data_IF_508410543150
#
_entry.id   IF_508410543150
#
_cell.length_a   1.000
_cell.length_b   1.000
_cell.length_c   1.000
_cell.angle_alpha   90.00
_cell.angle_beta   90.00
_cell.angle_gamma   90.00
#
_symmetry.space_group_name_H-M   'P 1'
#
loop_
_entity.id
_entity.type
_entity.pdbx_description
1 polymer ?
#
# COMPACT_ATOMS: atom_id res chain seq x y z
N UNK A 1 10.67 2.97 49.23
CA UNK A 1 11.54 3.34 48.03
C UNK A 1 10.79 3.29 46.77
N UNK A 2 10.44 5.11 47.04
CA UNK A 2 10.02 5.30 45.10
C UNK A 2 11.03 5.66 44.47
N UNK A 3 11.48 5.16 43.46
CA UNK A 3 12.52 5.47 41.94
C UNK A 3 11.71 6.60 41.47
N UNK A 4 12.08 7.49 41.96
CA UNK A 4 11.99 8.88 40.54
C UNK A 4 11.79 8.42 39.44
N UNK A 5 10.99 8.02 38.66
CA UNK A 5 10.97 7.55 36.99
C UNK A 5 11.29 9.04 36.62
N UNK A 6 12.50 9.41 36.21
CA UNK A 6 12.67 10.12 35.48
C UNK A 6 12.28 10.47 33.89
N UNK A 7 11.71 11.62 33.38
CA UNK A 7 11.02 11.90 32.73
C UNK A 7 11.86 11.21 31.28
N UNK A 8 12.81 11.19 31.31
CA UNK A 8 14.30 10.51 30.44
C UNK A 8 14.06 9.34 30.18
N UNK A 9 13.71 8.34 31.64
CA UNK A 9 13.76 6.81 31.09
C UNK A 9 12.54 6.39 30.71
N UNK A 10 11.24 7.46 30.98
CA UNK A 10 9.94 6.77 30.25
C UNK A 10 9.96 7.43 29.17
N UNK A 11 11.32 8.12 28.61
CA UNK A 11 11.03 8.45 27.21
C UNK A 11 12.02 7.28 26.06
N UNK A 12 12.77 7.21 27.20
CA UNK A 12 13.75 6.03 26.36
C UNK A 12 13.10 4.39 26.21
N UNK A 13 12.40 4.43 27.55
CA UNK A 13 11.47 3.24 27.20
C UNK A 13 10.51 2.77 25.95
N UNK A 14 9.06 4.19 25.55
CA UNK A 14 8.80 4.58 24.96
C UNK A 14 9.45 4.61 23.33
N UNK A 15 10.95 4.78 23.11
CA UNK A 15 11.63 4.83 22.08
C UNK A 15 10.91 5.47 20.98
N UNK A 16 10.37 7.00 21.46
CA UNK A 16 9.79 8.10 20.75
C UNK A 16 10.57 8.45 19.38
N UNK A 17 12.00 8.74 19.96
CA UNK A 17 12.82 9.73 18.96
C UNK A 17 13.67 8.58 17.97
N UNK A 18 13.28 7.16 18.10
CA UNK A 18 14.01 6.47 17.10
C UNK A 18 12.77 6.04 16.17
N UNK A 19 11.11 6.44 16.54
CA UNK A 19 10.03 6.09 15.70
C UNK A 19 9.97 7.12 14.85
N UNK A 20 10.44 8.69 15.88
CA UNK A 20 10.62 9.36 14.69
C UNK A 20 11.75 9.89 13.73
N UNK A 21 12.78 9.19 14.13
CA UNK A 21 14.13 9.20 12.93
C UNK A 21 13.27 7.89 11.95
N UNK A 22 12.71 7.70 12.19
CA UNK A 22 12.00 6.59 10.85
C UNK A 22 11.29 7.39 9.52
N UNK A 23 11.04 8.92 9.68
CA UNK A 23 10.85 9.89 8.96
C UNK A 23 11.60 10.89 8.40
N UNK A 24 12.94 10.52 8.87
CA UNK A 24 14.33 11.12 8.26
C UNK A 24 14.91 10.13 7.86
N UNK A 25 14.83 8.92 8.07
CA UNK A 25 15.17 7.58 7.04
C UNK A 25 14.60 7.55 5.77
N UNK A 26 12.91 7.72 6.46
CA UNK A 26 12.19 7.84 4.72
C UNK A 26 12.46 8.64 3.78
N UNK A 27 13.09 9.99 3.84
CA UNK A 27 13.29 11.03 2.95
C UNK A 27 14.57 10.83 2.37
N UNK A 28 15.29 10.03 2.81
CA UNK A 28 17.15 9.64 2.40
C UNK A 28 16.66 9.44 0.88
N UNK A 29 17.71 10.13 0.16
CA UNK A 29 17.58 10.34 -1.78
C UNK A 29 16.93 8.93 -2.24
N UNK A 30 18.16 7.59 -1.43
CA UNK A 30 18.74 6.29 -2.07
C UNK A 30 17.03 5.61 -1.94
N UNK A 31 16.58 5.97 -0.43
CA UNK A 31 14.80 5.35 -0.39
C UNK A 31 13.77 6.02 -1.08
N UNK A 32 13.81 6.88 -1.14
CA UNK A 32 12.72 8.04 -2.24
C UNK A 32 13.01 7.43 -3.63
N UNK A 33 14.13 7.15 -4.28
CA UNK A 33 14.10 7.38 -5.44
C UNK A 33 14.58 5.47 -5.91
N UNK A 34 14.66 4.34 -4.38
CA UNK A 34 13.94 3.24 -4.80
C UNK A 34 12.34 2.99 -4.85
N UNK A 35 11.94 3.94 -3.92
CA UNK A 35 10.56 3.70 -4.21
C UNK A 35 9.75 4.31 -5.15
N UNK A 36 10.65 5.30 -5.73
CA UNK A 36 10.04 5.94 -7.13
C UNK A 36 10.13 5.15 -7.97
N UNK A 37 11.38 4.04 -8.03
CA UNK A 37 11.24 3.45 -9.36
C UNK A 37 10.58 2.31 -9.13
N UNK A 38 10.38 2.09 -8.11
CA UNK A 38 8.85 0.53 -7.61
C UNK A 38 8.14 1.21 -8.03
N UNK A 39 7.00 2.55 -8.25
CA UNK A 39 5.68 3.17 -7.84
C UNK A 39 5.91 3.28 -9.22
N UNK A 40 6.60 3.83 -10.16
CA UNK A 40 7.12 4.12 -11.71
C UNK A 40 6.86 2.59 -12.37
N UNK A 41 7.52 1.73 -11.96
CA UNK A 41 7.21 0.49 -12.63
C UNK A 41 5.72 -0.14 -12.43
N UNK A 42 5.22 -0.08 -11.34
CA UNK A 42 4.27 -0.72 -11.36
C UNK A 42 3.10 0.34 -12.22
N UNK A 43 3.02 1.22 -11.98
CA UNK A 43 2.25 2.34 -12.72
C UNK A 43 2.44 1.98 -13.84
N UNK A 44 3.35 2.34 -14.41
CA UNK A 44 4.11 1.82 -16.28
C UNK A 44 3.24 0.47 -16.47
N UNK A 45 3.79 -0.41 -15.80
CA UNK A 45 3.19 -1.97 -16.16
C UNK A 45 1.22 -2.02 -16.19
N UNK A 46 0.63 -1.27 -14.94
CA UNK A 46 -0.84 -1.23 -15.61
C UNK A 46 -1.33 -0.57 -16.09
N UNK A 47 -0.14 0.62 -16.92
CA UNK A 47 -1.03 1.29 -18.13
C UNK A 47 -0.55 0.85 -19.51
N UNK A 48 0.83 0.30 -19.90
CA UNK A 48 0.78 -0.76 -20.67
C UNK A 48 -0.37 -1.95 -20.82
N UNK A 49 -0.20 -2.56 -19.60
CA UNK A 49 -1.98 -3.39 -19.79
C UNK A 49 -2.66 -3.15 -20.08
N UNK A 50 -3.29 -1.64 -19.69
CA UNK A 50 -4.37 -1.02 -19.83
C UNK A 50 -4.43 -0.95 -21.51
N UNK A 51 -3.40 -0.64 -22.21
CA UNK A 51 -3.58 -0.27 -23.02
C UNK A 51 -3.76 -1.49 -24.16
N UNK A 52 -2.99 -3.02 -23.44
CA UNK A 52 -3.40 -4.44 -24.29
C UNK A 52 -4.51 -4.38 -24.03
N UNK A 53 -5.40 -4.28 -22.75
CA UNK A 53 -6.60 -4.70 -22.61
C UNK A 53 -7.94 -3.75 -22.13
N UNK A 54 -8.97 -3.28 -23.08
CA UNK A 54 -9.44 -2.66 -22.99
C UNK A 54 -10.82 -3.86 -22.24
N UNK A 55 -10.76 -4.07 -21.13
CA UNK A 55 -11.82 -5.26 -20.90
C UNK A 55 -13.32 -4.67 -20.13
N UNK A 56 -12.74 -3.43 -19.51
CA UNK A 56 -13.76 -2.52 -17.97
C UNK A 56 -15.07 -1.96 -19.17
N UNK A 57 -16.42 -2.01 -18.55
CA UNK A 57 -16.99 -1.18 -19.42
C UNK A 57 -17.74 -0.19 -18.67
N UNK A 58 -17.53 1.02 -19.09
CA UNK A 58 -18.50 2.38 -18.38
C UNK A 58 -19.03 2.42 -19.34
N UNK A 59 -20.44 2.80 -18.49
CA UNK A 59 -21.72 3.72 -19.18
C UNK A 59 -22.05 4.81 -18.68
N UNK A 60 -21.77 5.71 -19.40
CA UNK A 60 -22.26 7.31 -19.53
C UNK A 60 -23.80 7.27 -19.23
N UNK A 61 -24.47 8.37 -18.36
CA UNK A 61 -25.98 8.69 -18.28
C UNK A 61 -25.99 9.90 -18.97
N UNK A 62 -26.16 10.16 -20.25
CA UNK A 62 -26.46 11.68 -20.72
C UNK A 62 -27.95 12.44 -20.50
N UNK A 63 -28.68 11.83 -19.26
CA UNK A 63 -29.80 12.72 -18.79
C UNK A 63 -29.16 13.10 -17.54
N UNK A 64 -28.12 13.36 -17.40
CA UNK A 64 -27.03 14.24 -16.37
C UNK A 64 -25.74 14.18 -16.29
N UNK A 65 -25.39 14.88 -17.42
CA UNK A 65 -24.02 15.28 -17.91
C UNK A 65 -23.28 15.71 -16.42
N UNK A 66 -23.55 16.18 -15.60
CA UNK A 66 -22.80 16.05 -13.94
C UNK A 66 -22.55 14.68 -13.40
N UNK A 67 -23.29 13.65 -13.49
CA UNK A 67 -23.45 12.64 -12.94
C UNK A 67 -22.06 11.50 -13.26
N UNK A 68 -21.60 11.40 -12.15
CA UNK A 68 -20.09 10.60 -12.07
C UNK A 68 -19.83 8.99 -13.22
N UNK A 69 -19.56 8.75 -14.38
CA UNK A 69 -19.37 8.07 -14.78
C UNK A 69 -19.74 6.52 -14.13
N UNK A 70 -21.01 5.66 -14.36
CA UNK A 70 -21.13 4.53 -13.89
C UNK A 70 -19.94 3.17 -14.51
N UNK A 71 -19.12 2.76 -13.59
CA UNK A 71 -18.18 1.64 -13.69
C UNK A 71 -19.05 0.14 -13.81
N UNK A 72 -18.25 -0.79 -14.21
CA UNK A 72 -18.83 -2.19 -13.77
C UNK A 72 -18.23 -2.28 -11.99
N UNK A 73 -17.56 -2.13 -12.06
CA UNK A 73 -16.77 -1.77 -10.15
C UNK A 73 -17.62 -1.46 -9.63
N UNK A 74 -18.68 -0.11 -10.16
CA UNK A 74 -19.01 0.80 -9.15
C UNK A 74 -20.57 -0.36 -9.01
N UNK A 75 -20.79 -1.09 -9.79
CA UNK A 75 -21.72 -1.81 -9.89
C UNK A 75 -21.96 -2.98 -8.95
N UNK A 76 -20.87 -3.43 -8.89
CA UNK A 76 -20.03 -4.60 -8.05
C UNK A 76 -20.16 -4.38 -6.56
N UNK A 77 -19.61 -2.93 -6.16
CA UNK A 77 -19.68 -2.57 -4.91
C UNK A 77 -20.97 -2.24 -4.69
N UNK A 78 -21.94 -1.82 -4.89
CA UNK A 78 -23.08 -1.45 -4.63
C UNK A 78 -23.92 -2.73 -4.25
N UNK A 79 -23.97 -4.37 -5.00
CA UNK A 79 -24.73 -5.12 -5.04
C UNK A 79 -24.49 -5.76 -3.63
N UNK A 80 -23.99 -4.94 -2.72
CA UNK A 80 -23.77 -5.51 -1.39
C UNK A 80 -22.90 -6.25 -0.75
N UNK A 81 -22.73 -6.97 0.29
CA UNK A 81 -21.95 -8.18 1.36
C UNK A 81 -22.45 -9.64 0.64
N UNK A 82 -23.27 -9.68 0.08
CA UNK A 82 -23.98 -10.59 -0.55
C UNK A 82 -23.24 -11.66 -1.21
N UNK A 83 -23.16 -13.19 -1.15
CA UNK A 83 -21.95 -13.68 -1.77
C UNK A 83 -22.43 -13.86 -3.61
N UNK A 84 -23.77 -13.22 -3.96
CA UNK A 84 -23.78 -13.26 -5.07
C UNK A 84 -24.64 -12.10 -5.63
N UNK A 85 -24.97 -11.18 -4.77
CA UNK A 85 -25.53 -9.96 -5.27
C UNK A 85 -24.38 -9.19 -5.87
N UNK A 86 -23.38 -9.20 -5.42
CA UNK A 86 -22.25 -8.29 -6.47
C UNK A 86 -22.18 -8.77 -7.65
N UNK A 87 -22.59 -10.08 -8.24
CA UNK A 87 -22.01 -10.42 -9.25
C UNK A 87 -23.26 -10.45 -10.13
N UNK A 88 -24.85 -10.55 -9.53
CA UNK A 88 -25.64 -10.33 -10.01
C UNK A 88 -26.43 -8.83 -10.86
N UNK A 89 -25.54 -7.67 -9.72
CA UNK A 89 -25.56 -6.39 -10.08
C UNK A 89 -24.83 -6.32 -11.37
N UNK A 90 -23.12 -6.91 -11.21
CA UNK A 90 -22.70 -6.81 -12.44
C UNK A 90 -23.29 -7.37 -13.90
N UNK A 91 -23.99 -8.56 -14.10
CA UNK A 91 -24.87 -9.20 -14.79
C UNK A 91 -25.79 -8.41 -14.81
N UNK A 92 -26.44 -7.52 -14.71
CA UNK A 92 -28.03 -6.65 -14.67
C UNK A 92 -27.04 -5.25 -15.19
N UNK A 93 -26.02 -5.03 -14.59
CA UNK A 93 -25.18 -3.80 -15.55
C UNK A 93 -24.40 -4.63 -17.02
N UNK A 94 -24.10 -5.10 -17.18
CA UNK A 94 -23.93 -5.52 -18.78
C UNK A 94 -25.32 -5.98 -20.03
N UNK A 95 -26.23 -6.27 -19.12
CA UNK A 95 -26.90 -6.41 -20.02
C UNK A 95 -27.78 -5.40 -20.83
N UNK A 96 -28.01 -4.26 -19.30
CA UNK A 96 -28.11 -2.76 -19.86
C UNK A 96 -26.90 -2.11 -21.07
N UNK A 97 -26.03 -2.35 -20.66
CA UNK A 97 -24.94 -1.98 -21.73
C UNK A 97 -25.20 -2.06 -22.79
N UNK A 98 -24.91 -3.62 -22.82
CA UNK A 98 -25.35 -4.23 -23.95
C UNK A 98 -26.33 -4.03 -25.34
N UNK A 99 -27.57 -3.23 -24.31
CA UNK A 99 -29.18 -2.74 -24.91
C UNK A 99 -28.54 -0.84 -25.05
N UNK A 100 -27.33 -0.33 -25.06
CA UNK A 100 -26.88 1.10 -24.80
C UNK A 100 -25.81 1.48 -26.00
N UNK A 101 -25.90 2.39 -27.02
CA UNK A 101 -25.10 3.06 -27.85
C UNK A 101 -23.86 3.31 -27.22
N UNK A 102 -23.85 4.05 -26.28
CA UNK A 102 -22.82 4.99 -25.67
C UNK A 102 -22.05 4.50 -24.17
N UNK A 103 -21.47 2.95 -24.61
CA UNK A 103 -20.55 2.36 -24.19
C UNK A 103 -19.10 2.46 -23.98
N UNK A 104 -18.34 2.67 -23.20
CA UNK A 104 -17.01 3.42 -23.58
C UNK A 104 -16.40 2.33 -22.53
N UNK A 105 -15.17 1.39 -23.71
CA UNK A 105 -14.23 0.42 -22.39
C UNK A 105 -12.73 1.31 -22.47
N UNK A 106 -12.78 0.45 -21.02
CA UNK A 106 -11.68 1.67 -19.72
C UNK A 106 -10.76 0.41 -19.33
N UNK A 107 -9.60 0.52 -19.71
CA UNK A 107 -8.27 -0.65 -18.75
C UNK A 107 -8.70 -1.06 -16.99
N UNK A 108 -8.43 -2.33 -16.93
CA UNK A 108 -8.60 -2.52 -15.40
C UNK A 108 -7.76 -1.63 -14.43
N UNK A 109 -6.47 -1.33 -14.58
CA UNK A 109 -5.52 -0.58 -13.99
C UNK A 109 -5.80 0.68 -13.79
N UNK A 110 -6.11 1.74 -14.79
CA UNK A 110 -6.87 3.06 -14.86
C UNK A 110 -8.42 2.59 -14.29
N UNK A 111 -9.70 2.03 -13.67
CA UNK A 111 -10.88 1.54 -13.07
C UNK A 111 -10.39 2.13 -11.60
N UNK A 112 -8.99 0.73 -11.07
CA UNK A 112 -9.08 0.47 -9.95
C UNK A 112 -8.28 1.49 -9.09
N UNK A 113 -7.25 2.43 -10.06
CA UNK A 113 -6.33 3.71 -9.76
C UNK A 113 -7.64 4.88 -9.28
N UNK A 114 -8.58 5.07 -10.29
CA UNK A 114 -9.31 6.17 -10.22
C UNK A 114 -10.18 5.64 -9.30
N UNK A 115 -10.67 4.49 -8.51
CA UNK A 115 -11.13 4.33 -7.62
C UNK A 115 -10.80 4.05 -6.09
N UNK A 116 -9.34 3.89 -6.23
CA UNK A 116 -8.63 4.02 -4.92
C UNK A 116 -8.26 4.91 -4.74
N UNK A 117 -7.82 5.91 -5.58
CA UNK A 117 -7.42 7.67 -5.29
C UNK A 117 -8.84 8.56 -5.06
N UNK A 118 -9.68 8.14 -5.78
CA UNK A 118 -10.94 8.90 -4.91
C UNK A 118 -11.27 8.32 -3.71
N UNK A 119 -11.45 7.10 -3.14
CA UNK A 119 -11.77 6.48 -1.51
C UNK A 119 -10.29 7.05 -0.74
N UNK A 120 -9.22 7.35 -1.87
CA UNK A 120 -8.08 7.45 -0.25
C UNK A 120 -7.90 9.10 -0.07
N UNK A 121 -8.55 9.68 -0.85
CA UNK A 121 -8.97 11.37 -1.01
C UNK A 121 -9.92 11.05 -0.06
N UNK A 122 -11.42 10.40 -0.20
CA UNK A 122 -12.32 10.80 0.74
C UNK A 122 -11.86 10.19 2.16
N UNK A 123 -11.18 9.34 2.43
CA UNK A 123 -10.56 8.89 3.53
C UNK A 123 -9.72 10.08 4.65
N UNK A 124 -8.93 10.99 3.75
CA UNK A 124 -8.18 11.79 4.07
C UNK A 124 -9.09 12.93 4.35
N UNK A 125 -9.92 13.32 3.72
CA UNK A 125 -10.70 14.40 3.84
C UNK A 125 -11.69 14.18 5.18
N UNK A 126 -12.65 13.00 5.30
CA UNK A 126 -12.93 12.66 6.59
C UNK A 126 -12.24 12.45 7.56
N UNK A 127 -11.13 12.24 7.66
CA UNK A 127 -9.36 11.99 8.73
C UNK A 127 -9.72 13.25 9.41
N UNK A 128 -9.51 14.59 8.69
CA UNK A 128 -9.09 15.75 8.78
C UNK A 128 -10.66 16.43 8.96
N UNK A 129 -11.76 16.07 8.55
CA UNK A 129 -12.80 16.77 9.46
C UNK A 129 -13.13 16.38 11.01
N UNK A 130 -12.67 17.14 12.18
CA UNK A 130 -12.33 16.68 13.16
C UNK A 130 -13.88 17.71 13.35
N UNK A 131 -14.54 18.90 13.03
CA UNK A 131 -15.37 20.15 13.76
C UNK A 131 -16.58 18.81 13.53
N UNK A 132 -17.19 17.81 12.56
CA UNK A 132 -18.26 17.33 12.14
C UNK A 132 -18.73 15.84 12.95
N UNK A 133 -17.70 15.73 13.25
CA UNK A 133 -17.70 14.28 13.55
C UNK A 133 -16.51 13.50 14.96
N UNK A 134 -17.23 12.47 15.96
CA UNK A 134 -16.43 11.97 16.66
C UNK A 134 -14.79 11.54 15.87
N UNK A 135 -13.76 11.40 16.52
CA UNK A 135 -12.61 10.75 15.74
C UNK A 135 -12.50 9.15 15.49
N UNK A 136 -13.31 8.40 16.46
CA UNK A 136 -14.02 6.97 16.10
C UNK A 136 -14.79 6.96 14.95
N UNK A 137 -15.68 7.40 14.69
CA UNK A 137 -16.59 7.78 13.72
C UNK A 137 -15.84 7.88 11.85
N UNK A 138 -14.57 8.78 12.34
CA UNK A 138 -13.92 9.14 11.19
C UNK A 138 -12.54 7.77 10.88
N UNK A 139 -12.28 7.50 12.05
CA UNK A 139 -11.58 5.78 11.58
C UNK A 139 -12.43 4.94 11.54
N UNK A 140 -13.31 5.03 11.97
CA UNK A 140 -14.19 3.73 11.30
C UNK A 140 -14.58 3.99 9.87
N UNK A 141 -14.94 5.05 9.55
CA UNK A 141 -15.34 5.68 8.16
C UNK A 141 -13.84 5.45 6.78
N UNK A 142 -12.75 5.94 7.54
CA UNK A 142 -11.15 5.82 6.86
C UNK A 142 -11.11 3.69 6.65
N UNK A 143 -11.29 3.20 7.79
CA UNK A 143 -11.42 1.41 7.84
C UNK A 143 -12.26 1.05 6.36
N UNK A 144 -13.47 1.51 6.80
CA UNK A 144 -14.94 1.28 5.41
C UNK A 144 -14.30 1.53 3.89
N UNK A 145 -13.41 2.88 3.89
CA UNK A 145 -12.81 2.96 2.45
C UNK A 145 -11.99 2.07 1.95
N UNK A 146 -10.63 1.79 2.98
CA UNK A 146 -9.69 0.93 2.83
C UNK A 146 -10.61 -0.25 2.48
N UNK A 147 -11.47 -0.88 3.26
CA UNK A 147 -12.15 -2.37 3.02
C UNK A 147 -12.91 -2.14 1.46
N UNK A 148 -13.14 -0.91 1.02
CA UNK A 148 -14.15 -1.21 -0.50
C UNK A 148 -13.03 -1.16 -1.51
N UNK A 149 -11.51 -0.60 -0.79
CA UNK A 149 -10.35 -0.73 -1.94
C UNK A 149 -9.97 -2.43 -2.08
N UNK A 150 -10.01 -2.96 -1.02
CA UNK A 150 -9.94 -4.71 -1.06
C UNK A 150 -10.68 -5.71 -1.85
N UNK A 151 -12.37 -4.89 -1.55
CA UNK A 151 -13.39 -5.70 -2.36
C UNK A 151 -12.90 -5.35 -4.02
N UNK A 152 -12.84 -4.17 -4.43
CA UNK A 152 -12.25 -3.57 -5.94
C UNK A 152 -11.02 -4.48 -6.28
N UNK A 153 -10.38 -4.50 -5.29
CA UNK A 153 -9.18 -5.80 -6.02
C UNK A 153 -10.35 -7.22 -5.87
N UNK A 154 -10.37 -7.84 -5.22
CA UNK A 154 -11.77 -8.56 -5.35
C UNK A 154 -12.27 -8.45 -6.51
N UNK A 155 -13.10 -7.90 -7.09
CA UNK A 155 -13.91 -7.26 -8.47
C UNK A 155 -12.95 -7.98 -9.60
N UNK A 156 -11.55 -7.37 -9.33
CA UNK A 156 -10.32 -7.38 -10.54
C UNK A 156 -10.30 -9.06 -10.90
N UNK A 157 -9.71 -9.84 -9.45
CA UNK A 157 -9.82 -11.26 -9.39
C UNK A 157 -10.91 -11.91 -9.83
N UNK A 158 -12.34 -11.30 -10.22
CA UNK A 158 -13.08 -11.94 -10.12
C UNK A 158 -13.43 -12.05 -11.57
N UNK A 159 -13.32 -10.65 -12.29
CA UNK A 159 -14.16 -10.17 -13.49
C UNK A 159 -12.74 -10.49 -14.54
N UNK A 160 -11.57 -10.26 -14.01
CA UNK A 160 -10.30 -10.13 -14.84
C UNK A 160 -9.40 -11.11 -14.41
N UNK A 161 -9.69 -12.29 -14.23
CA UNK A 161 -8.92 -13.19 -13.61
C UNK A 161 -7.14 -13.12 -14.09
N UNK A 162 -6.95 -13.26 -15.48
CA UNK A 162 -5.88 -13.16 -16.28
C UNK A 162 -5.12 -11.97 -15.77
N UNK A 163 -5.56 -11.01 -16.24
CA UNK A 163 -5.26 -9.64 -15.90
C UNK A 163 -4.52 -9.49 -14.63
N UNK A 164 -5.69 -9.90 -13.66
CA UNK A 164 -4.80 -9.91 -12.51
C UNK A 164 -4.03 -10.41 -11.78
N UNK A 165 -4.10 -11.64 -12.26
CA UNK A 165 -2.89 -12.72 -12.01
C UNK A 165 -1.16 -11.93 -12.03
N UNK A 166 -1.73 -11.32 -13.61
CA UNK A 166 -0.35 -11.20 -13.98
C UNK A 166 0.36 -9.51 -13.68
N UNK A 167 -1.02 -8.69 -12.98
CA UNK A 167 -0.27 -7.05 -12.63
C UNK A 167 0.04 -7.57 -11.45
N UNK A 168 -0.86 -8.28 -10.45
CA UNK A 168 -0.34 -8.23 -9.46
C UNK A 168 1.11 -8.80 -8.70
N UNK A 169 0.53 -10.27 -9.39
CA UNK A 169 2.21 -11.01 -9.30
C UNK A 169 3.45 -10.24 -9.45
N UNK A 170 2.95 -9.21 -10.63
CA UNK A 170 4.50 -8.38 -11.43
C UNK A 170 4.74 -7.64 -9.96
N UNK A 171 3.49 -6.75 -9.78
CA UNK A 171 3.78 -5.97 -8.74
C UNK A 171 4.38 -6.38 -7.40
N UNK A 172 3.91 -7.31 -7.00
CA UNK A 172 4.55 -8.13 -5.71
C UNK A 172 6.15 -8.40 -5.88
N UNK A 173 6.29 -8.95 -7.48
CA UNK A 173 7.82 -9.35 -7.11
C UNK A 173 8.83 -7.71 -7.56
N UNK A 174 8.03 -6.91 -8.00
CA UNK A 174 8.71 -5.50 -7.78
C UNK A 174 8.58 -4.34 -6.38
N UNK A 175 7.92 -4.62 -5.30
CA UNK A 175 7.51 -4.24 -4.25
C UNK A 175 8.37 -5.44 -3.28
N UNK A 176 8.63 -6.77 -3.77
CA UNK A 176 10.02 -7.42 -2.93
C UNK A 176 10.77 -6.79 -2.91
N UNK A 177 11.63 -6.49 -4.10
CA UNK A 177 12.51 -6.54 -4.68
C UNK A 177 13.01 -4.69 -4.01
N UNK A 178 12.33 -3.61 -4.27
CA UNK A 178 11.93 -2.63 -3.50
C UNK A 178 12.16 -2.41 -2.16
N UNK A 179 10.80 -3.22 -1.71
CA UNK A 179 11.00 -3.45 0.44
C UNK A 179 12.24 -3.73 0.47
N UNK A 180 12.73 -4.84 -0.05
CA UNK A 180 14.17 -5.65 0.45
C UNK A 180 15.22 -4.11 0.65
N UNK A 181 15.34 -3.74 -0.68
CA UNK A 181 16.51 -2.84 -0.72
C UNK A 181 16.25 -1.56 -0.16
N UNK A 182 14.93 -1.24 0.28
CA UNK A 182 14.65 -0.10 1.07
C UNK A 182 14.99 -0.81 2.79
N UNK A 183 14.48 -2.13 3.12
CA UNK A 183 14.60 -2.28 4.15
C UNK A 183 16.18 -2.37 4.81
N UNK A 184 17.10 -2.76 3.72
CA UNK A 184 18.44 -2.84 4.09
C UNK A 184 19.03 -1.38 4.32
N UNK A 185 18.37 -0.54 3.26
CA UNK A 185 19.20 0.65 3.32
C UNK A 185 18.45 1.40 4.87
N UNK A 186 17.59 1.10 5.16
CA UNK A 186 16.79 1.66 6.66
C UNK A 186 17.47 1.58 7.59
N UNK A 187 17.94 -0.14 7.56
CA UNK A 187 18.60 -1.01 8.55
C UNK A 187 20.20 -0.46 9.14
N UNK A 188 20.67 -0.11 7.86
CA UNK A 188 21.99 0.64 7.71
C UNK A 188 22.15 1.73 7.83
N UNK A 189 21.67 2.98 8.07
CA UNK A 189 21.43 4.12 8.24
C UNK A 189 20.74 4.04 9.61
N UNK A 190 20.19 3.31 10.26
CA UNK A 190 19.61 3.56 11.82
C UNK A 190 20.56 2.78 12.51
N UNK A 191 21.06 1.60 12.23
CA UNK A 191 22.24 0.99 12.80
C UNK A 191 23.39 1.06 13.03
N UNK A 192 24.10 1.58 11.80
CA UNK A 192 25.13 2.40 11.48
C UNK A 192 25.74 3.72 11.42
N UNK A 193 24.84 4.52 10.69
CA UNK A 193 24.76 5.93 10.53
C UNK A 193 25.03 5.92 8.89
N UNK A 194 25.17 4.60 8.12
CA UNK A 194 26.04 4.54 7.10
C UNK A 194 24.87 4.28 6.02
N UNK A 195 25.25 5.90 4.78
CA UNK A 195 24.39 5.71 3.83
C UNK A 195 24.82 4.45 2.92
N UNK A 196 24.23 3.48 2.61
CA UNK A 196 24.31 2.65 1.74
C UNK A 196 24.12 3.23 -0.02
N UNK A 197 24.72 3.27 -0.74
CA UNK A 197 24.63 3.63 -1.91
C UNK A 197 23.88 2.59 -2.61
N UNK A 198 22.62 3.75 -4.20
CA UNK A 198 21.88 3.00 -4.47
C UNK A 198 22.23 1.75 -5.62
N UNK A 199 22.95 1.34 -6.34
CA UNK A 199 23.46 0.00 -6.47
C UNK A 199 23.95 -0.85 -5.36
N UNK A 200 24.42 -0.41 -4.21
CA UNK A 200 24.96 -1.59 -3.06
C UNK A 200 23.27 -1.76 -2.53
N UNK A 201 22.70 -0.89 -2.31
CA UNK A 201 21.25 -1.61 -1.82
C UNK A 201 20.32 -2.35 -2.58
N UNK A 202 20.63 -2.02 -4.10
CA UNK A 202 20.14 -2.42 -5.52
C UNK A 202 20.70 -4.54 -5.56
N UNK A 203 21.61 -3.99 -5.11
CA UNK A 203 22.73 -5.05 -5.39
C UNK A 203 23.18 -6.40 -4.08
N UNK A 204 22.23 -5.75 -2.88
CA UNK A 204 22.00 -6.79 -1.93
C UNK A 204 20.73 -7.48 -1.90
N UNK A 205 19.48 -6.57 -2.59
CA UNK A 205 18.39 -7.06 -2.28
C UNK A 205 18.60 -8.01 -3.98
N UNK A 206 19.21 -8.12 -4.89
CA UNK A 206 19.40 -9.14 -5.66
C UNK A 206 19.95 -10.11 -5.64
N UNK A 207 20.93 -9.96 -4.55
CA UNK A 207 21.60 -11.39 -4.02
C UNK A 207 20.59 -12.16 -3.34
N UNK A 208 19.62 -11.48 -2.52
CA UNK A 208 18.95 -12.10 -1.35
C UNK A 208 17.45 -12.17 -1.41
N UNK A 209 17.62 -11.76 -3.38
CA UNK A 209 16.00 -11.91 -3.52
C UNK A 209 14.65 -13.08 -3.07
N UNK A 210 15.98 -14.32 -3.56
CA UNK A 210 14.90 -15.48 -2.96
C UNK A 210 14.50 -15.46 -1.33
N UNK A 211 15.35 -14.77 -0.62
CA UNK A 211 15.04 -14.72 0.77
C UNK A 211 13.93 -13.81 1.09
N UNK A 212 13.85 -12.67 0.56
CA UNK A 212 13.00 -11.88 0.09
C UNK A 212 11.51 -12.28 -0.18
N UNK A 213 11.40 -12.84 -0.96
CA UNK A 213 10.73 -13.57 -1.90
C UNK A 213 9.37 -14.90 -1.22
N UNK A 214 10.53 -15.62 -0.82
CA UNK A 214 10.31 -16.83 0.18
C UNK A 214 9.64 -16.56 1.49
N UNK A 215 10.32 -15.17 2.15
CA UNK A 215 9.42 -14.73 3.16
C UNK A 215 7.80 -14.34 3.65
N UNK A 216 7.43 -13.69 2.69
CA UNK A 216 6.03 -13.84 2.05
C UNK A 216 5.27 -14.97 1.83
N UNK A 217 5.88 -15.44 0.83
CA UNK A 217 5.34 -16.69 -0.18
C UNK A 217 4.52 -17.34 0.58
N UNK A 218 6.19 -18.21 1.38
CA UNK A 218 5.79 -19.42 2.00
C UNK A 218 4.92 -19.55 3.13
N UNK A 219 4.04 -17.98 4.55
CA UNK A 219 2.98 -18.21 5.55
C UNK A 219 1.56 -18.34 4.34
N UNK A 220 1.65 -17.09 3.01
CA UNK A 220 0.49 -17.71 1.64
C UNK A 220 0.78 -18.97 1.51
N UNK A 221 1.43 -19.24 1.16
CA UNK A 221 1.45 -20.62 0.84
C UNK A 221 1.09 -21.69 1.29
N UNK A 222 1.52 -21.55 2.98
CA UNK A 222 0.73 -22.21 4.23
C UNK A 222 -0.60 -22.75 4.24
N UNK A 223 -1.28 -21.08 4.18
CA UNK A 223 -2.65 -20.70 4.48
C UNK A 223 -2.91 -21.33 3.36
N UNK A 224 -2.96 -21.11 2.28
CA UNK A 224 -3.51 -21.47 0.63
C UNK A 224 -3.42 -23.50 0.40
N UNK A 225 -2.37 -24.11 1.18
CA UNK A 225 -2.62 -25.28 1.38
C UNK A 225 -3.33 -25.73 2.45
N UNK A 226 -3.56 -25.54 3.44
CA UNK A 226 -4.52 -25.70 4.62
C UNK A 226 -5.97 -25.17 4.64
N UNK A 227 -6.13 -24.10 4.37
CA UNK A 227 -7.51 -23.70 3.43
C UNK A 227 -7.90 -24.86 2.09
N UNK A 228 -7.19 -25.14 1.56
CA UNK A 228 -7.60 -26.07 0.25
C UNK A 228 -7.50 -27.15 0.96
N UNK A 229 -7.07 -27.84 1.82
CA UNK A 229 -7.32 -28.90 2.72
C UNK A 229 -8.69 -28.86 3.18
N UNK A 230 -8.84 -27.95 3.97
CA UNK A 230 -10.73 -27.31 4.33
C UNK A 230 -11.75 -27.52 3.18
N UNK A 231 -11.94 -26.45 2.06
CA UNK A 231 -12.17 -26.46 0.81
C UNK A 231 -12.68 -27.62 0.30
N UNK A 232 -11.27 -28.60 0.12
CA UNK A 232 -12.13 -30.32 -0.35
C UNK A 232 -12.81 -31.08 0.70
N UNK A 233 -12.24 -31.23 2.14
CA UNK A 233 -13.07 -31.11 3.32
C UNK A 233 -14.79 -30.67 3.04
N UNK A 234 -14.91 -30.01 3.00
CA UNK A 234 -16.36 -29.32 2.31
C UNK A 234 -16.95 -29.64 1.05
N UNK A 235 -16.47 -29.87 0.23
CA UNK A 235 -16.47 -30.50 -0.88
C UNK A 235 -17.28 -32.09 -0.46
N UNK A 236 -16.40 -32.54 -0.01
CA UNK A 236 -16.64 -34.14 0.18
C UNK A 236 -18.38 -34.21 0.85
N UNK A 237 -18.24 -33.47 2.52
CA UNK A 237 -19.49 -33.15 3.03
C UNK A 237 -20.53 -32.71 1.68
N UNK A 238 -20.42 -31.97 1.32
CA UNK A 238 -21.73 -31.66 -0.08
C UNK A 238 -22.10 -32.64 -0.46
N UNK A 239 -21.75 -34.13 -0.31
CA UNK A 239 -22.41 -35.47 -1.05
C UNK A 239 -23.21 -35.97 -0.10
N UNK A 240 -24.61 -35.71 -1.53
CA UNK A 240 -25.85 -35.84 -0.82
C UNK A 240 -25.59 -37.58 0.55
N UNK A 241 -26.84 -37.46 1.40
CA UNK A 241 -26.11 -38.86 2.43
C UNK A 241 -25.51 -39.10 3.03
N UNK A 242 -24.44 -39.68 2.06
CA UNK A 242 -22.87 -39.72 2.74
C UNK A 242 -22.10 -39.04 3.18
N UNK A 243 -21.97 -37.53 2.80
CA UNK A 243 -21.55 -36.64 3.46
C UNK A 243 -21.66 -36.02 4.56
N UNK A 244 -23.05 -36.17 5.05
CA UNK A 244 -23.37 -36.10 6.59
C UNK A 244 -22.33 -36.64 7.66
N UNK A 245 -22.55 -38.19 7.32
CA UNK A 245 -21.75 -39.33 8.21
C UNK A 245 -20.17 -38.60 7.88
N UNK A 246 -19.78 -38.53 6.95
CA UNK A 246 -18.31 -38.33 6.48
C UNK A 246 -17.88 -37.11 7.49
N UNK A 247 -18.99 -35.95 7.34
CA UNK A 247 -18.25 -34.38 7.71
C UNK A 247 -18.32 -34.59 9.71
N UNK A 248 -19.36 -35.52 9.66
CA UNK A 248 -18.94 -35.81 11.62
C UNK A 248 -17.88 -36.57 11.95
N UNK A 249 -17.11 -37.95 10.71
CA UNK A 249 -16.28 -38.10 11.74
C UNK A 249 -15.22 -36.88 11.58
N UNK A 250 -14.98 -36.69 10.45
CA UNK A 250 -13.98 -35.67 9.45
C UNK A 250 -14.01 -34.01 10.45
N UNK A 251 -15.25 -34.17 11.14
CA UNK A 251 -15.11 -32.32 11.79
C UNK A 251 -13.91 -32.28 12.60
N UNK A 252 -13.63 -33.04 13.57
CA UNK A 252 -12.71 -32.74 14.23
C UNK A 252 -11.13 -32.16 13.75
N UNK A 253 -10.81 -33.26 12.34
CA UNK A 253 -9.68 -32.41 11.24
C UNK A 253 -9.92 -30.96 10.28
N UNK A 254 -11.10 -30.62 10.36
CA UNK A 254 -12.11 -29.65 10.11
C UNK A 254 -11.57 -28.40 11.24
N UNK A 255 -11.47 -28.65 12.35
CA UNK A 255 -11.38 -27.62 13.22
C UNK A 255 -10.23 -27.60 13.38
N UNK A 256 -9.07 -28.68 13.02
CA UNK A 256 -7.88 -28.42 13.50
C UNK A 256 -7.23 -27.67 12.11
N UNK A 257 -7.50 -27.87 10.98
CA UNK A 257 -7.04 -26.99 9.67
C UNK A 257 -8.13 -25.59 10.03
N UNK A 258 -8.67 -25.46 10.27
CA UNK A 258 -9.51 -23.91 10.44
C UNK A 258 -8.51 -23.13 11.47
N UNK A 259 -8.51 -23.94 12.25
CA UNK A 259 -7.78 -23.62 13.60
C UNK A 259 -6.13 -22.96 13.29
N UNK A 260 -5.30 -23.97 12.41
CA UNK A 260 -4.38 -23.35 11.71
C UNK A 260 -4.10 -22.41 10.81
N UNK A 261 -5.35 -22.66 9.79
CA UNK A 261 -5.57 -21.44 9.30
C UNK A 261 -5.55 -20.06 9.72
N UNK A 262 -6.19 -20.05 10.86
CA UNK A 262 -6.89 -18.54 11.76
C UNK A 262 -5.26 -18.31 12.56
N UNK A 263 -4.86 -19.26 13.01
CA UNK A 263 -3.26 -19.08 13.40
C UNK A 263 -2.21 -18.23 12.73
N UNK A 264 -2.01 -18.90 11.39
CA UNK A 264 -1.00 -18.34 10.61
C UNK A 264 -1.58 -17.04 9.57
N UNK A 265 -3.23 -16.93 9.42
CA UNK A 265 -3.34 -15.51 8.69
C UNK A 265 -3.25 -14.36 10.24
N UNK A 266 -3.43 -14.70 11.46
CA UNK A 266 -3.04 -13.71 12.88
C UNK A 266 -1.61 -13.45 12.65
N UNK A 267 -0.55 -14.76 12.54
CA UNK A 267 0.91 -14.54 12.63
C UNK A 267 1.46 -13.93 11.06
N UNK A 268 0.78 -13.71 9.93
CA UNK A 268 1.25 -13.11 8.86
C UNK A 268 0.76 -12.08 9.29
N UNK A 269 -0.47 -11.43 9.22
CA UNK A 269 -0.85 -10.31 9.71
C UNK A 269 -0.07 -9.38 10.56
N UNK A 270 0.24 -10.17 11.76
CA UNK A 270 0.79 -9.27 13.04
C UNK A 270 2.02 -9.04 12.69
N UNK A 271 2.92 -10.46 12.16
CA UNK A 271 4.70 -10.35 11.90
C UNK A 271 4.71 -9.74 10.65
N UNK A 272 4.41 -9.54 9.62
CA UNK A 272 4.38 -9.63 8.09
C UNK A 272 5.35 -8.73 8.16
N UNK A 273 4.72 -7.48 8.84
CA UNK A 273 5.84 -6.16 8.48
C UNK A 273 7.20 -6.16 8.95
N UNK A 274 7.47 -7.11 9.67
CA UNK A 274 8.72 -7.48 10.39
C UNK A 274 9.54 -8.41 9.42
N UNK A 275 9.38 -9.45 8.69
CA UNK A 275 10.12 -9.97 7.59
C UNK A 275 11.01 -9.69 6.74
N UNK A 276 10.68 -8.63 6.25
CA UNK A 276 11.68 -7.62 5.24
C UNK A 276 12.61 -7.05 6.09
N UNK A 277 12.64 -6.40 7.49
CA UNK A 277 13.50 -6.83 8.10
C UNK A 277 14.47 -7.07 9.01
N UNK A 278 13.76 -8.46 9.25
CA UNK A 278 14.75 -9.85 9.66
C UNK A 278 15.66 -9.86 8.65
N UNK A 279 15.62 -10.19 7.77
CA UNK A 279 16.60 -10.47 6.73
C UNK A 279 17.79 -9.29 6.58
N UNK A 280 17.07 -8.24 6.28
CA UNK A 280 17.60 -7.03 6.04
C UNK A 280 18.43 -7.05 7.04
N UNK A 281 18.58 -6.70 8.73
CA UNK A 281 19.51 -7.22 9.61
C UNK A 281 20.40 -8.23 9.72
N UNK A 282 19.60 -9.20 9.40
CA UNK A 282 20.77 -10.78 10.21
C UNK A 282 20.80 -11.75 9.25
N UNK A 283 20.41 -10.83 7.99
CA UNK A 283 21.05 -11.69 6.71
C UNK A 283 20.43 -13.44 6.31
N UNK A 284 18.96 -13.45 7.12
CA UNK A 284 18.57 -14.52 7.43
C UNK A 284 18.12 -15.24 5.88
N UNK A 285 17.46 -16.58 5.98
CA UNK A 285 16.59 -16.88 5.41
C UNK A 285 15.02 -17.38 5.22
N UNK A 286 14.33 -17.01 4.49
CA UNK A 286 12.78 -17.13 4.39
C UNK A 286 12.20 -17.67 5.63
N UNK A 287 12.22 -18.53 5.65
CA UNK A 287 12.03 -19.80 6.63
C UNK A 287 12.10 -19.15 8.10
N UNK A 288 13.29 -18.84 8.34
CA UNK A 288 14.25 -18.32 9.79
C UNK A 288 13.87 -17.12 9.86
N UNK A 289 13.41 -16.07 8.91
CA UNK A 289 12.45 -14.95 9.08
C UNK A 289 11.11 -15.11 9.82
N UNK A 290 10.23 -15.73 8.77
CA UNK A 290 9.30 -16.01 10.14
C UNK A 290 9.56 -16.50 11.33
N UNK A 291 10.50 -17.41 11.75
CA UNK A 291 9.80 -17.31 12.81
C UNK A 291 10.55 -16.30 13.94
N UNK A 292 11.56 -15.55 13.31
CA UNK A 292 12.00 -14.35 14.79
C UNK A 292 10.67 -13.28 14.58
N UNK A 293 9.94 -13.17 13.44
CA UNK A 293 8.98 -12.32 13.02
C UNK A 293 8.03 -12.54 14.16
N UNK A 294 7.39 -14.13 14.08
CA UNK A 294 6.33 -14.34 14.95
C UNK A 294 6.72 -14.54 16.49
N UNK A 295 8.00 -14.98 16.83
CA UNK A 295 8.71 -14.89 17.66
C UNK A 295 8.54 -13.46 18.40
N UNK A 296 8.83 -12.23 18.35
CA UNK A 296 8.70 -11.17 18.55
C UNK A 296 7.20 -10.25 18.42
N UNK A 297 6.67 -10.70 18.15
CA UNK A 297 5.19 -10.80 18.37
C UNK A 297 4.25 -11.39 19.40
N UNK A 298 4.46 -12.60 19.40
CA UNK A 298 4.22 -13.30 20.44
C UNK A 298 4.85 -13.31 21.76
N UNK A 299 6.19 -12.35 21.97
CA UNK A 299 6.58 -12.21 22.87
C UNK A 299 6.25 -11.04 23.61
N UNK A 300 6.13 -10.00 22.96
CA UNK A 300 5.65 -8.63 23.13
C UNK A 300 4.50 -7.70 22.81
N UNK A 301 3.13 -8.78 22.33
CA UNK A 301 2.13 -8.45 21.26
C UNK A 301 1.87 -6.62 21.42
N UNK A 302 1.65 -6.45 23.04
CA UNK A 302 1.13 -4.88 23.41
C UNK A 302 2.52 -4.26 23.47
N UNK A 303 3.45 -4.41 22.80
CA UNK A 303 4.86 -3.51 22.55
C UNK A 303 4.70 -3.14 20.87
N UNK A 304 4.24 -4.56 20.18
CA UNK A 304 4.33 -4.11 18.70
C UNK A 304 3.16 -3.57 18.56
N UNK A 305 2.29 -3.48 18.91
CA UNK A 305 0.60 -2.62 18.34
C UNK A 305 0.68 -1.00 19.07
N UNK A 306 1.85 -1.10 20.22
CA UNK A 306 2.42 0.38 20.59
C UNK A 306 3.27 0.67 19.37
N UNK A 307 4.23 0.53 18.78
CA UNK A 307 4.96 0.42 17.92
C UNK A 307 4.41 0.97 16.79
N UNK A 308 3.48 -0.04 16.07
CA UNK A 308 2.97 0.42 14.82
C UNK A 308 1.87 1.55 14.83
N UNK A 309 1.39 1.59 16.31
CA UNK A 309 0.19 2.77 16.41
C UNK A 309 0.96 3.92 16.26
N UNK A 310 2.26 4.59 17.01
CA UNK A 310 3.19 5.58 17.15
C UNK A 310 3.15 5.58 15.82
N UNK A 311 4.23 4.46 14.90
CA UNK A 311 4.48 4.94 14.05
C UNK A 311 3.26 5.31 13.24
N UNK A 312 2.49 5.09 12.91
CA UNK A 312 1.55 5.45 11.75
C UNK A 312 0.37 6.49 12.04
N UNK A 313 0.61 7.15 13.15
CA UNK A 313 0.43 8.75 14.11
C UNK A 313 1.54 9.38 13.45
N UNK A 314 3.22 9.06 13.65
CA UNK A 314 3.90 10.20 12.88
C UNK A 314 3.97 9.62 11.34
N UNK A 315 3.74 8.68 10.86
CA UNK A 315 4.21 8.64 9.10
C UNK A 315 2.45 9.65 8.54
N UNK A 316 1.44 8.79 9.46
CA UNK A 316 0.36 10.39 9.34
C UNK A 316 0.62 12.01 9.29
N UNK A 317 1.01 12.29 10.59
CA UNK A 317 1.64 13.89 10.60
C UNK A 317 2.56 13.80 9.45
N UNK A 318 3.54 13.32 8.83
CA UNK A 318 4.83 13.84 8.66
C UNK A 318 4.26 13.84 7.18
N UNK A 319 3.23 12.63 6.50
CA UNK A 319 2.93 12.90 5.30
C UNK A 319 1.57 14.13 4.85
N UNK A 320 0.66 14.42 5.74
CA UNK A 320 0.35 15.92 5.92
C UNK A 320 0.96 16.80 5.62
N UNK A 321 2.00 17.32 6.28
CA UNK A 321 3.49 17.94 6.36
C UNK A 321 4.06 18.17 5.29
N UNK A 322 4.24 17.39 4.81
CA UNK A 322 4.64 16.88 3.35
C UNK A 322 3.78 17.25 1.98
N UNK A 323 2.70 17.01 2.03
CA UNK A 323 1.33 17.21 0.96
C UNK A 323 1.20 18.72 1.50
N UNK A 324 0.93 19.00 2.86
CA UNK A 324 1.24 20.83 2.83
C UNK A 324 2.01 21.63 1.62
N UNK A 325 3.79 21.16 2.25
CA UNK A 325 5.17 21.85 1.85
C UNK A 325 4.74 21.25 0.21
N UNK A 326 4.32 20.75 -0.18
CA UNK A 326 4.31 20.43 -1.74
C UNK A 326 2.71 21.28 -2.11
N UNK A 327 1.62 21.45 -1.78
CA UNK A 327 0.77 21.92 -1.75
C UNK A 327 0.76 23.83 -2.10
N UNK A 328 1.53 24.23 -0.84
CA UNK A 328 2.05 25.49 -0.77
C UNK A 328 3.08 25.99 -1.83
N UNK A 329 4.00 25.11 -2.49
CA UNK A 329 5.06 25.40 -3.45
C UNK A 329 4.02 25.71 -4.94
N UNK A 330 3.20 24.44 -4.63
CA UNK A 330 2.57 24.48 -6.24
C UNK A 330 1.74 25.67 -6.27
N UNK A 331 0.91 26.14 -4.73
CA UNK A 331 0.50 27.26 -4.66
C UNK A 331 0.59 28.49 -5.34
N UNK A 332 2.29 28.74 -4.63
CA UNK A 332 2.85 29.82 -4.72
C UNK A 332 3.43 30.00 -6.30
N UNK A 333 3.61 28.97 -6.97
CA UNK A 333 4.08 29.08 -7.84
C UNK A 333 2.50 29.27 -8.98
N UNK A 334 1.57 28.62 -8.88
CA UNK A 334 0.47 28.87 -9.26
C UNK A 334 0.19 30.50 -8.90
N UNK A 335 -0.25 31.20 -7.86
CA UNK A 335 -0.28 32.52 -7.79
C UNK A 335 0.69 33.71 -8.43
N UNK A 336 2.22 33.04 -8.32
CA UNK A 336 2.84 33.83 -9.80
C UNK A 336 2.53 33.68 -10.79
N UNK A 337 2.38 32.89 -11.48
CA UNK A 337 1.72 32.86 -12.75
C UNK A 337 0.63 33.95 -13.16
N UNK A 338 -0.28 33.24 -12.25
CA UNK A 338 -1.55 34.17 -12.68
C UNK A 338 -1.67 35.82 -12.39
N UNK A 339 -0.47 36.28 -11.15
CA UNK A 339 -0.15 37.34 -11.49
C UNK A 339 0.54 37.16 -12.66
N UNK A 340 1.54 36.75 -13.25
CA UNK A 340 1.90 37.38 -14.61
C UNK A 340 1.25 37.73 -15.74
N UNK A 341 0.44 36.47 -15.61
CA UNK A 341 -1.07 36.17 -16.64
C UNK A 341 -2.38 37.69 -16.72
N UNK A 342 -2.07 37.93 -15.37
CA UNK A 342 -3.23 39.36 -15.32
C UNK A 342 -2.55 40.36 -15.59
N UNK A 343 -1.45 40.65 -15.16
CA UNK A 343 -0.97 41.95 -15.69
C UNK A 343 -0.85 42.41 -17.58
N UNK A 344 -0.68 40.57 -18.47
CA UNK A 344 -0.65 40.53 -19.61
C UNK A 344 -2.28 40.44 -20.41
N UNK A 345 -3.49 40.47 -19.08
CA UNK A 345 -4.86 40.41 -19.56
C UNK A 345 -5.32 39.11 -20.52
N UNK A 346 -4.29 37.95 -19.95
CA UNK A 346 -4.68 36.00 -20.06
C UNK A 346 -5.09 35.60 -19.06
N UNK A 347 -4.97 36.03 -18.17
CA UNK A 347 -5.88 34.96 -16.82
C UNK A 347 -6.02 34.18 -16.99
N UNK A 348 -7.77 33.75 -18.02
CA UNK A 348 -8.19 32.57 -18.03
C UNK A 348 -7.61 31.66 -19.04
N UNK A 349 -6.38 32.02 -19.62
CA UNK A 349 -5.27 30.88 -20.22
C UNK A 349 -4.85 29.94 -19.64
N UNK A 350 -5.01 30.01 -18.28
CA UNK A 350 -4.20 29.31 -16.91
C UNK A 350 -4.81 28.44 -16.34
N UNK A 351 -6.27 28.64 -16.54
CA UNK A 351 -7.35 27.71 -15.66
C UNK A 351 -7.19 26.75 -17.06
N UNK A 352 -6.82 26.89 -18.11
CA UNK A 352 -7.04 26.09 -19.23
C UNK A 352 -5.28 25.17 -19.52
N UNK A 353 -4.38 25.06 -19.02
CA UNK A 353 -2.98 24.86 -19.29
C UNK A 353 -2.87 23.99 -17.93
N UNK A 354 -3.17 24.50 -16.66
CA UNK A 354 -2.95 24.01 -15.44
C UNK A 354 -4.23 24.62 -14.11
N UNK A 355 -4.86 23.82 -13.82
CA UNK A 355 -6.15 24.42 -13.24
C UNK A 355 -5.67 24.25 -11.50
N UNK A 356 -5.90 25.00 -11.09
CA UNK A 356 -5.81 25.64 -9.64
C UNK A 356 -5.19 24.47 -8.73
N UNK A 357 -4.44 24.30 -8.09
CA UNK A 357 -3.77 22.83 -6.98
C UNK A 357 -5.12 22.88 -5.92
N UNK A 358 -5.63 21.92 -5.67
CA UNK A 358 -6.21 21.98 -3.80
C UNK A 358 -4.85 21.30 -2.95
N UNK A 359 -5.58 21.13 -1.43
CA UNK A 359 -4.71 20.54 -1.03
C UNK A 359 -4.91 19.07 -1.19
N UNK A 360 -5.84 18.65 -1.46
CA UNK A 360 -6.28 17.19 -1.05
C UNK A 360 -6.74 16.71 -2.83
N UNK A 361 -6.77 17.63 -4.38
CA UNK A 361 -6.58 17.43 -5.23
C UNK A 361 -5.57 17.88 -6.10
N UNK A 362 -4.17 17.20 -6.43
CA UNK A 362 -3.38 17.77 -7.16
C UNK A 362 -3.07 17.20 -8.46
N UNK A 363 -3.67 16.13 -8.84
CA UNK A 363 -4.64 15.94 -10.23
C UNK A 363 -5.44 16.58 -10.81
N UNK A 364 -5.74 17.58 -10.85
CA UNK A 364 -7.29 18.16 -11.42
C UNK A 364 -6.61 18.48 -13.35
N UNK A 365 -7.79 17.44 -14.09
CA UNK A 365 -7.44 17.46 -15.72
C UNK A 365 -8.72 18.99 -16.22
N UNK A 366 -7.93 20.05 -16.93
CA UNK A 366 -8.15 20.89 -17.39
C UNK A 366 -9.46 20.51 -18.40
N UNK A 367 -10.37 21.61 -18.39
CA UNK A 367 -11.45 21.89 -19.17
C UNK A 367 -10.59 22.67 -20.53
N UNK A 368 -11.41 21.51 -21.55
CA UNK A 368 -11.37 22.12 -23.12
C UNK A 368 -10.79 22.40 -23.66
N UNK A 369 -9.20 22.64 -23.97
CA UNK A 369 -8.26 23.39 -24.64
C UNK A 369 -8.59 23.59 -26.13
N UNK A 370 -8.77 25.09 -26.25
CA UNK A 370 -9.50 25.97 -27.47
C UNK A 370 -8.00 25.70 -28.31
N UNK A 371 -7.06 25.30 -28.18
CA UNK A 371 -5.96 25.23 -29.20
C UNK A 371 -4.84 23.74 -29.25
N UNK A 372 -4.51 23.36 -30.29
CA UNK A 372 -3.83 21.95 -29.95
C UNK A 372 -2.39 21.98 -29.11
N UNK A 373 -2.09 23.63 -29.10
CA UNK A 373 -0.37 23.83 -28.22
C UNK A 373 -0.99 23.99 -26.97
N UNK A 374 -1.78 24.22 -26.47
CA UNK A 374 -2.80 24.36 -25.17
C UNK A 374 -3.07 23.06 -24.60
N UNK A 375 -3.41 22.11 -25.34
CA UNK A 375 -3.60 21.02 -25.79
C UNK A 375 -2.81 19.86 -25.02
N UNK A 376 -1.55 19.90 -25.88
CA UNK A 376 0.30 19.81 -25.59
C UNK A 376 0.99 20.10 -24.48
N UNK A 377 0.65 21.15 -24.39
CA UNK A 377 1.13 22.01 -22.71
C UNK A 377 0.28 21.38 -21.62
N UNK A 378 -0.99 21.01 -21.74
CA UNK A 378 -1.63 20.27 -20.30
C UNK A 378 -1.26 19.23 -20.11
N UNK A 379 -1.26 18.63 -21.32
CA UNK A 379 -0.54 16.91 -21.04
C UNK A 379 0.86 17.28 -20.64
N UNK A 380 1.93 18.03 -20.80
CA UNK A 380 3.19 17.77 -20.28
C UNK A 380 2.92 18.29 -18.67
N UNK A 381 2.28 19.35 -18.45
CA UNK A 381 2.02 19.85 -17.02
C UNK A 381 1.38 18.48 -16.48
N UNK A 382 0.57 18.32 -16.94
CA UNK A 382 -0.10 16.72 -16.15
C UNK A 382 0.87 15.57 -16.06
N UNK A 383 1.71 15.26 -16.95
CA UNK A 383 2.69 14.71 -16.80
C UNK A 383 3.57 15.03 -15.47
N UNK A 384 4.15 16.10 -15.00
CA UNK A 384 5.15 16.67 -14.34
C UNK A 384 4.36 16.47 -12.85
N UNK A 385 3.01 16.88 -12.64
CA UNK A 385 1.69 16.60 -11.83
C UNK A 385 1.95 15.47 -11.36
N UNK A 386 1.95 14.79 -12.22
CA UNK A 386 1.62 12.74 -12.09
C UNK A 386 3.27 12.71 -11.29
N UNK A 387 4.40 13.25 -11.66
CA UNK A 387 5.62 13.01 -11.32
C UNK A 387 5.49 13.38 -10.02
N UNK A 388 5.08 14.57 -9.35
CA UNK A 388 4.90 14.95 -8.01
C UNK A 388 4.17 14.08 -7.03
N UNK A 389 2.86 13.58 -7.58
CA UNK A 389 1.92 12.76 -6.91
C UNK A 389 3.09 11.07 -6.82
N UNK A 390 3.45 10.90 -7.83
CA UNK A 390 4.73 9.30 -7.77
C UNK A 390 5.50 9.91 -6.59
N UNK A 391 6.29 10.90 -6.57
CA UNK A 391 7.33 11.44 -5.36
C UNK A 391 6.12 11.04 -3.90
N UNK A 392 4.90 11.66 -3.41
CA UNK A 392 4.29 11.55 -2.67
C UNK A 392 3.87 9.92 -2.07
N UNK A 393 3.59 9.46 -3.43
CA UNK A 393 2.99 7.57 -3.18
C UNK A 393 4.86 6.95 -2.62
N UNK A 394 5.91 7.71 -3.80
CA UNK A 394 6.89 7.24 -2.73
C UNK A 394 7.56 7.12 -2.04
N UNK A 395 7.30 8.42 -0.84
CA UNK A 395 6.94 8.45 0.56
C UNK A 395 6.36 7.29 1.45
N UNK A 396 5.15 7.29 0.73
CA UNK A 396 4.62 6.29 1.73
C UNK A 396 4.90 4.54 1.47
N UNK A 397 5.67 4.15 0.59
CA UNK A 397 6.11 3.20 0.78
C UNK A 397 7.54 3.56 1.52
N UNK A 398 8.35 3.70 1.19
CA UNK A 398 9.41 4.70 2.42
C UNK A 398 9.55 4.39 3.41
N UNK A 399 8.56 5.32 4.01
CA UNK A 399 8.66 4.91 5.03
C UNK A 399 7.94 4.08 5.90
N UNK A 400 6.82 3.34 5.25
CA UNK A 400 6.41 1.96 5.58
C UNK A 400 7.38 1.20 5.67
N UNK A 401 8.17 0.76 4.65
CA UNK A 401 9.75 -0.03 4.98
C UNK A 401 10.81 0.15 5.91
N UNK A 402 10.88 1.55 6.07
CA UNK A 402 11.72 2.41 6.60
C UNK A 402 10.93 2.12 8.33
N UNK A 403 9.85 2.71 8.43
CA UNK A 403 9.35 1.83 9.82
C UNK A 403 9.60 0.44 10.39
N UNK A 404 9.00 0.03 9.48
CA UNK A 404 8.89 -1.82 9.46
C UNK A 404 10.78 -1.82 10.08
N UNK A 405 11.98 -1.42 9.50
CA UNK A 405 13.34 -1.43 10.07
C UNK A 405 13.57 -1.27 11.42
N UNK A 406 12.39 0.17 11.87
CA UNK A 406 12.99 0.38 12.79
C UNK A 406 12.03 -0.01 14.30
N UNK A 407 10.80 -0.70 14.00
CA UNK A 407 10.39 -1.64 14.62
C UNK A 407 10.69 -2.70 14.95
N UNK A 408 11.32 -3.52 13.72
CA UNK A 408 12.24 -4.66 13.90
C UNK A 408 13.26 -4.41 15.00
N UNK A 409 14.73 -3.40 14.74
CA UNK A 409 15.46 -2.91 15.75
C UNK A 409 15.07 -2.66 16.91
N UNK A 410 13.93 -2.45 17.90
CA UNK A 410 13.29 -2.06 18.69
C UNK A 410 12.94 -2.97 19.43
N UNK A 411 12.15 -4.19 18.87
CA UNK A 411 11.51 -5.30 19.46
C UNK A 411 12.82 -6.55 19.26
N UNK A 412 13.63 -6.41 18.69
CA UNK A 412 15.14 -7.01 18.87
C UNK A 412 15.63 -7.09 20.38
N UNK A 413 16.22 -5.46 20.32
CA UNK A 413 15.99 -5.02 21.80
C UNK A 413 15.02 -5.10 22.70
N UNK A 414 14.34 -5.32 23.10
CA UNK A 414 13.56 -5.82 23.69
C UNK A 414 13.44 -7.45 23.89
N UNK A 415 13.53 -7.80 22.65
CA UNK A 415 13.05 -9.53 23.01
C UNK A 415 14.40 -10.14 23.35
N UNK A 416 15.12 -9.92 22.42
CA UNK A 416 16.57 -10.62 22.64
C UNK A 416 17.80 -10.03 23.35
N UNK A 417 17.10 -8.60 23.69
CA UNK A 417 18.56 -7.37 24.35
C UNK A 417 19.71 -7.64 23.24
N UNK A 418 19.35 -7.69 22.04
CA UNK A 418 20.66 -7.05 21.35
C UNK A 418 20.51 -5.58 20.93
N UNK A 419 21.44 -5.24 20.90
CA UNK A 419 21.96 -3.54 20.48
C UNK A 419 21.25 -3.53 19.59
N UNK A 420 21.01 -1.78 19.09
CA UNK A 420 20.03 -1.65 17.81
C UNK A 420 20.88 -1.46 16.96
N UNK A 421 22.50 -1.04 17.07
CA UNK A 421 23.40 -0.89 16.02
C UNK A 421 24.20 -1.78 15.95
N UNK A 422 23.90 -3.37 16.24
CA UNK A 422 24.42 -4.53 15.66
C UNK A 422 23.54 -4.36 14.61
N UNK A 423 24.41 -4.79 13.23
CA UNK A 423 23.81 -5.39 11.89
C UNK A 423 24.78 -6.42 11.20
N UNK A 424 24.33 -6.90 10.57
CA UNK A 424 25.15 -7.59 9.61
C UNK A 424 25.99 -6.85 8.52
N UNK A 425 27.17 -7.27 8.91
CA UNK A 425 27.95 -6.55 7.27
C UNK A 425 29.11 -7.45 7.03
N UNK A 426 29.33 -7.20 5.79
CA UNK A 426 29.89 -8.27 4.85
C UNK A 426 31.39 -8.42 5.06
N UNK A 427 32.08 -6.76 5.32
CA UNK A 427 33.45 -6.86 5.78
C UNK A 427 33.76 -7.04 6.89
N UNK A 428 33.02 -6.76 8.28
CA UNK A 428 33.12 -7.49 9.38
C UNK A 428 33.57 -9.15 9.57
N UNK A 429 32.98 -9.86 8.71
CA UNK A 429 32.92 -11.73 8.73
C UNK A 429 34.46 -11.80 8.02
N UNK A 430 35.61 -10.96 7.57
CA UNK A 430 36.73 -11.42 6.72
C UNK A 430 37.83 -11.03 7.80
N UNK A 431 37.65 -9.92 9.12
CA UNK A 431 38.30 -9.81 9.80
C UNK A 431 38.00 -10.82 10.86
N UNK A 432 37.20 -11.51 11.75
CA UNK A 432 37.48 -12.15 12.60
C UNK A 432 37.85 -13.59 11.94
N UNK A 433 37.95 -13.75 10.84
CA UNK A 433 38.76 -15.39 10.38
C UNK A 433 40.03 -15.58 9.52
N UNK A 434 40.74 -14.03 9.76
CA UNK A 434 42.37 -13.84 9.95
C UNK A 434 42.72 -13.50 11.32
#
# INVERSE_FOLDING_TARGET
>A
MTERYSLRVIWDDLALPEMACSFKLAIAPTKMLLAFCGVFAVCTLGYVMDCCSNSVVVSQDQTLSSAAPKTELAAYIRGGSEQDGGSEAVKKFLDKAETRSDTRRQGVFSTLWVFASGHFHEATTQLLNLSDANIYSNIKYAIGKVWLCLRAAGWAFRFHPIYSVIYFAASFLIFVFVGGAISRCAALEFAKAERPGLFEAAGYAARNYRSFLTAPLLPLGLVGLFAFVVILLGMVAAIPRVGELLMVLLFGLVLFFGFLVSLMVLGTFAGGLLLFPSIAYEKTTGPDSIGRAFNYVLHCPIRMVYYVLVSGVFGTFFYLVLRLLIFLALRLTYSLLLAGMTIVKQAPKLDRLWPEPTLLSFLNTSSAPAVWTESASSVVIYLFMLGIVGILLSYIVSYFFSSAAVIYALMRKKVDKIETERIFVHLECTADTD
#
